data_IF_770464902495
#
_entry.id   IF_770464902495
#
_cell.length_a   1.000
_cell.length_b   1.000
_cell.length_c   1.000
_cell.angle_alpha   90.00
_cell.angle_beta   90.00
_cell.angle_gamma   90.00
#
_symmetry.space_group_name_H-M   'P 1'
#
loop_
_entity.id
_entity.type
_entity.pdbx_description
1 polymer ?
#
# COMPACT_ATOMS: atom_id res chain seq x y z
N UNK A 1 10.10 5.26 21.20
CA UNK A 1 10.59 6.55 21.26
C UNK A 1 11.97 7.12 21.86
N UNK A 2 13.05 6.02 21.49
CA UNK A 2 14.43 6.11 22.31
C UNK A 2 15.18 7.34 21.23
N UNK A 3 14.88 7.76 19.91
CA UNK A 3 15.24 8.56 19.25
C UNK A 3 14.98 10.17 18.77
N UNK A 4 13.04 10.33 19.31
CA UNK A 4 12.63 11.23 18.93
C UNK A 4 11.58 11.57 19.87
N UNK A 5 11.53 10.84 20.79
CA UNK A 5 10.25 10.84 21.97
C UNK A 5 9.11 10.65 21.81
N UNK A 6 8.55 11.15 20.58
CA UNK A 6 7.31 11.18 19.86
C UNK A 6 6.70 10.53 18.58
N UNK A 7 5.92 10.40 17.73
CA UNK A 7 5.50 10.51 16.09
C UNK A 7 4.67 11.82 16.70
N UNK A 8 4.64 12.61 15.93
CA UNK A 8 3.27 13.86 15.16
C UNK A 8 2.67 13.70 14.52
N UNK A 9 2.98 12.82 12.92
CA UNK A 9 2.59 13.04 11.65
C UNK A 9 2.93 11.75 11.30
N UNK A 10 1.85 11.15 10.76
CA UNK A 10 2.54 9.82 9.99
C UNK A 10 2.10 9.99 8.33
N UNK A 11 2.80 10.38 7.14
CA UNK A 11 2.59 10.53 5.90
C UNK A 11 2.84 8.92 5.58
N UNK A 12 1.74 8.51 4.83
CA UNK A 12 2.36 7.24 3.59
C UNK A 12 2.41 8.32 2.26
N UNK A 13 3.76 7.12 1.83
CA UNK A 13 4.28 7.54 0.55
C UNK A 13 4.72 6.48 -0.33
N UNK A 14 4.54 5.30 0.47
CA UNK A 14 4.91 3.82 -0.32
C UNK A 14 3.93 3.37 -1.32
N UNK A 15 4.06 3.27 -2.22
CA UNK A 15 3.24 2.98 -3.51
C UNK A 15 3.62 2.48 -4.18
N UNK A 16 3.23 1.07 -5.45
CA UNK A 16 3.36 1.16 -6.59
C UNK A 16 1.94 1.00 -7.09
N UNK A 17 2.00 0.94 -8.57
CA UNK A 17 1.10 1.18 -9.60
C UNK A 17 1.78 -0.09 -10.87
N UNK A 18 0.59 -0.57 -11.48
CA UNK A 18 0.85 -1.49 -12.39
C UNK A 18 -0.51 -0.85 -13.64
N UNK A 19 0.32 -0.84 -14.79
CA UNK A 19 -0.46 -0.32 -16.07
C UNK A 19 -0.96 -1.09 -16.63
N UNK A 20 -2.02 -2.09 -16.09
CA UNK A 20 -2.67 -3.52 -16.73
C UNK A 20 -4.14 -2.83 -17.09
N UNK A 21 -4.32 -3.51 -18.22
CA UNK A 21 -6.14 -3.31 -18.50
C UNK A 21 -7.36 -4.38 -17.89
N UNK A 22 -8.89 -3.63 -17.35
CA UNK A 22 -9.19 -4.82 -16.80
C UNK A 22 -9.06 -6.18 -17.43
N UNK A 23 -9.38 -5.89 -18.89
CA UNK A 23 -9.47 -6.81 -20.20
C UNK A 23 -8.45 -6.53 -21.18
N UNK A 24 -7.54 -7.28 -21.31
CA UNK A 24 -6.16 -6.87 -22.32
C UNK A 24 -6.22 -7.94 -23.08
N UNK A 25 -5.09 -7.54 -24.57
CA UNK A 25 -5.08 -8.72 -25.71
C UNK A 25 -5.36 -10.44 -24.92
N UNK A 26 -4.30 -10.47 -24.64
CA UNK A 26 -4.06 -11.52 -23.31
C UNK A 26 -4.48 -12.13 -22.34
N UNK A 27 -6.08 -11.34 -22.13
CA UNK A 27 -7.09 -11.71 -20.99
C UNK A 27 -7.34 -10.61 -19.83
N UNK A 28 -7.91 -11.21 -19.10
CA UNK A 28 -8.43 -10.42 -17.72
C UNK A 28 -6.94 -9.73 -17.38
N UNK A 29 -6.88 -9.04 -16.35
CA UNK A 29 -5.63 -8.61 -15.26
C UNK A 29 -5.50 -9.77 -14.15
N UNK A 30 -4.15 -10.08 -14.52
CA UNK A 30 -4.06 -11.48 -13.52
C UNK A 30 -4.06 -10.78 -12.13
N UNK A 31 -5.05 -11.68 -11.35
CA UNK A 31 -5.40 -11.25 -9.89
C UNK A 31 -4.41 -11.16 -8.76
N UNK A 32 -3.08 -11.95 -8.58
CA UNK A 32 -2.44 -12.18 -7.63
C UNK A 32 -1.14 -10.28 -8.01
N UNK A 33 -0.95 -9.86 -9.34
CA UNK A 33 -0.67 -8.44 -9.28
C UNK A 33 -1.85 -7.27 -8.70
N UNK A 34 -3.03 -7.68 -9.06
CA UNK A 34 -4.28 -6.65 -8.60
C UNK A 34 -4.01 -6.94 -6.98
N UNK A 35 -3.82 -7.90 -6.46
CA UNK A 35 -3.70 -8.19 -4.92
C UNK A 35 -2.10 -7.59 -4.44
N UNK A 36 -1.15 -7.77 -5.23
CA UNK A 36 -0.32 -6.72 -4.82
C UNK A 36 -0.30 -5.67 -4.31
N UNK A 37 -0.82 -4.98 -5.62
CA UNK A 37 -1.06 -3.62 -5.21
C UNK A 37 -2.05 -3.26 -4.09
N UNK A 38 -2.78 -3.79 -4.04
CA UNK A 38 -3.63 -3.60 -2.21
C UNK A 38 -3.01 -3.92 -1.59
N UNK A 39 -2.35 -5.02 -1.20
CA UNK A 39 -1.55 -5.25 -0.15
C UNK A 39 -0.24 -4.31 0.33
N UNK A 40 0.46 -3.65 -0.42
CA UNK A 40 0.87 -2.50 0.03
C UNK A 40 0.77 -1.24 -0.36
N UNK A 41 -0.52 -1.09 -0.85
CA UNK A 41 -1.12 0.93 -1.24
C UNK A 41 -1.71 0.61 -0.34
N UNK A 42 -3.08 -0.45 -0.02
CA UNK A 42 -3.99 -0.55 1.25
C UNK A 42 -3.96 -0.91 1.98
N UNK A 43 -3.44 -2.02 2.58
CA UNK A 43 -3.25 -2.41 3.62
C UNK A 43 -2.18 -2.17 4.23
N UNK A 44 -0.96 -2.05 3.69
CA UNK A 44 0.48 -1.43 4.29
C UNK A 44 0.47 -0.23 4.91
N UNK A 45 -0.69 1.22 4.10
CA UNK A 45 -0.71 2.19 4.72
C UNK A 45 -1.89 2.16 6.07
N UNK A 46 -2.77 1.15 5.96
CA UNK A 46 -3.60 0.78 7.07
C UNK A 46 -2.81 0.58 8.04
N UNK A 47 -1.76 -0.34 8.16
CA UNK A 47 -0.94 -1.39 8.74
C UNK A 47 0.18 -0.21 9.61
N UNK A 48 0.78 0.40 8.73
CA UNK A 48 1.82 1.83 9.53
C UNK A 48 0.31 2.43 10.01
N UNK A 49 -0.64 3.29 9.63
CA UNK A 49 -1.10 4.18 10.35
C UNK A 49 -1.65 3.87 11.47
N UNK A 50 -2.15 2.05 11.74
CA UNK A 50 -2.82 1.78 12.97
C UNK A 50 -1.80 1.79 14.17
N UNK A 51 -1.00 1.47 13.46
CA UNK A 51 0.62 1.18 14.62
C UNK A 51 1.12 2.90 15.18
N UNK A 52 0.63 3.80 14.11
CA UNK A 52 1.50 5.55 14.77
C UNK A 52 0.41 5.71 15.11
N UNK A 53 -0.68 5.11 15.51
CA UNK A 53 -1.81 6.20 16.28
C UNK A 53 -2.00 5.20 17.99
N UNK A 54 -1.26 4.64 18.03
CA UNK A 54 -0.65 4.30 19.39
C UNK A 54 0.02 4.44 19.85
#
# INVERSE_FOLDING_TARGET
MQAYGAIHICCNYAGIDNAVRTVGRDGPFPLEQFKFVIEINLIGTFNVLRLAAN
#
